data_IF_611040115823
#
_entry.id   IF_611040115823
#
_cell.length_a   1.000
_cell.length_b   1.000
_cell.length_c   1.000
_cell.angle_alpha   90.00
_cell.angle_beta   90.00
_cell.angle_gamma   90.00
#
_symmetry.space_group_name_H-M   'P 1'
#
loop_
_entity.id
_entity.type
_entity.pdbx_description
1 polymer ?
#
# COMPACT_ATOMS: atom_id res chain seq x y z
N UNK A 1 22.06 4.28 43.86
CA UNK A 1 22.01 5.39 42.24
C UNK A 1 22.40 4.46 41.12
N UNK A 2 23.23 3.40 40.85
CA UNK A 2 23.44 3.03 40.04
C UNK A 2 22.47 2.01 39.70
N UNK A 3 21.90 1.08 40.71
CA UNK A 3 20.62 0.41 40.82
C UNK A 3 19.60 0.68 39.51
N UNK A 4 19.41 1.81 39.80
CA UNK A 4 18.16 2.75 39.13
C UNK A 4 18.62 2.82 37.56
N UNK A 5 19.54 2.86 37.29
CA UNK A 5 19.79 3.11 35.80
C UNK A 5 19.30 1.55 34.90
N UNK A 6 19.97 0.48 36.07
CA UNK A 6 19.99 -0.83 35.28
C UNK A 6 19.10 -1.39 34.95
N UNK A 7 17.85 -0.97 36.15
CA UNK A 7 16.61 -1.23 35.47
C UNK A 7 15.93 -0.76 34.81
N UNK A 8 15.87 1.31 34.40
CA UNK A 8 15.91 1.57 32.90
C UNK A 8 16.04 0.79 31.61
N UNK A 9 17.08 0.48 31.98
CA UNK A 9 17.82 -0.47 30.80
C UNK A 9 17.01 -1.46 30.08
N UNK A 10 16.91 -2.35 31.48
CA UNK A 10 15.83 -3.85 31.53
C UNK A 10 14.58 -3.67 30.98
N UNK A 11 14.06 -2.21 31.23
CA UNK A 11 12.78 -2.17 31.18
C UNK A 11 12.29 -1.96 29.56
N UNK A 12 13.09 -1.09 29.16
CA UNK A 12 13.85 -0.33 27.41
C UNK A 12 13.48 -1.76 26.80
N UNK A 13 14.37 -2.63 27.45
CA UNK A 13 14.59 -3.74 26.50
C UNK A 13 13.75 -5.10 26.56
N UNK A 14 12.98 -4.72 27.52
CA UNK A 14 11.44 -5.59 27.25
C UNK A 14 10.63 -4.89 26.42
N UNK A 15 10.43 -3.32 26.32
CA UNK A 15 9.61 -3.02 25.26
C UNK A 15 9.91 -3.44 24.01
N UNK A 16 11.37 -3.62 23.39
CA UNK A 16 11.48 -4.24 22.68
C UNK A 16 11.26 -5.45 22.23
N UNK A 17 11.63 -6.15 22.68
CA UNK A 17 11.02 -7.47 22.57
C UNK A 17 9.53 -7.70 22.65
N UNK A 18 9.12 -6.84 23.14
CA UNK A 18 7.22 -6.96 22.80
C UNK A 18 6.96 -6.70 21.37
N UNK A 19 7.65 -5.38 21.17
CA UNK A 19 7.64 -4.96 19.49
C UNK A 19 7.99 -5.75 18.89
N UNK A 20 9.07 -6.68 18.96
CA UNK A 20 9.09 -7.61 17.67
C UNK A 20 8.46 -8.99 17.99
N UNK A 21 7.58 -9.41 18.91
CA UNK A 21 6.38 -10.53 18.68
C UNK A 21 5.35 -10.09 17.93
N UNK A 22 5.04 -8.38 18.05
CA UNK A 22 4.18 -7.84 17.47
C UNK A 22 3.61 -7.65 15.84
N UNK A 23 5.33 -8.12 15.26
CA UNK A 23 5.10 -8.55 13.73
C UNK A 23 4.15 -9.39 13.00
N UNK A 24 3.68 -10.46 13.57
CA UNK A 24 2.88 -11.27 13.10
C UNK A 24 1.16 -10.29 13.18
N UNK A 25 1.05 -9.68 12.37
CA UNK A 25 -0.31 -8.96 11.93
C UNK A 25 -1.36 -9.50 11.28
N UNK A 26 -2.72 -9.80 12.08
CA UNK A 26 -4.00 -10.38 12.03
C UNK A 26 -4.54 -9.89 10.61
N UNK A 27 -4.82 -10.87 9.65
CA UNK A 27 -5.15 -10.56 8.58
C UNK A 27 -6.00 -9.80 8.47
N UNK A 28 -5.65 -8.75 7.49
CA UNK A 28 -7.05 -7.94 7.10
C UNK A 28 -8.21 -8.30 6.67
N UNK A 29 -9.18 -7.77 7.23
CA UNK A 29 -11.02 -8.12 7.11
C UNK A 29 -11.70 -6.97 6.65
N UNK A 30 -11.03 -6.05 6.08
CA UNK A 30 -11.77 -4.90 5.33
C UNK A 30 -11.50 -5.12 4.24
N UNK A 31 -10.07 -5.32 3.45
CA UNK A 31 -10.22 -5.86 1.61
C UNK A 31 -9.64 -6.43 1.76
N UNK A 32 -9.34 -7.76 2.40
CA UNK A 32 -9.29 -9.03 1.64
C UNK A 32 -10.43 -9.48 0.89
N UNK A 33 -10.01 -10.68 0.15
CA UNK A 33 -10.81 -10.52 -1.01
C UNK A 33 -10.97 -9.48 -2.25
N UNK A 34 -11.20 -8.17 -2.05
CA UNK A 34 -11.74 -7.33 -2.34
C UNK A 34 -10.66 -6.87 -3.96
N UNK A 35 -11.42 -6.81 -5.27
CA UNK A 35 -10.40 -6.35 -6.08
C UNK A 35 -11.68 -5.53 -6.96
N UNK A 36 -10.73 -4.11 -6.88
CA UNK A 36 -10.96 -3.12 -8.06
C UNK A 36 -10.57 -2.88 -8.78
N UNK A 37 -11.25 -2.69 -10.13
CA UNK A 37 -10.83 -1.96 -11.30
C UNK A 37 -10.57 -0.61 -11.26
N UNK A 38 -9.85 -0.19 -11.87
CA UNK A 38 -9.15 1.37 -11.77
C UNK A 38 -8.21 1.94 -12.70
N UNK A 39 -8.87 2.87 -13.26
CA UNK A 39 -8.10 4.05 -13.87
C UNK A 39 -6.92 4.78 -13.71
N UNK A 40 -5.48 4.33 -14.15
CA UNK A 40 -4.33 5.22 -13.60
C UNK A 40 -4.35 6.09 -14.83
N UNK A 41 -4.05 7.54 -14.03
CA UNK A 41 -3.47 8.29 -14.86
C UNK A 41 -2.22 9.03 -14.23
N UNK A 42 -1.15 8.92 -15.41
CA UNK A 42 0.12 9.35 -15.42
C UNK A 42 -0.08 10.78 -14.99
N UNK A 43 0.74 11.07 -13.82
CA UNK A 43 0.96 12.56 -13.66
C UNK A 43 2.73 13.10 -13.68
N UNK A 44 3.05 12.20 -14.02
CA UNK A 44 4.51 12.98 -14.58
C UNK A 44 4.90 13.76 -15.00
N UNK A 45 5.98 15.08 -14.85
CA UNK A 45 6.57 15.67 -15.29
C UNK A 45 6.89 15.81 -16.97
N UNK A 46 6.40 14.33 -17.51
CA UNK A 46 7.44 13.88 -18.64
C UNK A 46 7.22 14.63 -19.74
N UNK A 47 7.37 15.26 -21.03
CA UNK A 47 7.40 15.50 -22.24
C UNK A 47 6.06 14.56 -22.87
N UNK A 48 6.04 13.18 -22.52
CA UNK A 48 5.20 12.34 -23.21
C UNK A 48 5.01 11.42 -21.46
N UNK A 49 3.63 12.12 -20.94
CA UNK A 49 2.89 11.28 -20.19
C UNK A 49 1.99 10.12 -21.00
N UNK A 50 1.91 8.96 -20.14
CA UNK A 50 1.20 7.77 -20.76
C UNK A 50 -0.45 8.26 -20.95
N UNK A 51 -1.00 7.27 -22.01
CA UNK A 51 -2.11 7.76 -21.85
C UNK A 51 -2.60 6.83 -20.59
N UNK A 52 -4.03 7.03 -19.83
CA UNK A 52 -4.84 5.92 -18.99
C UNK A 52 -5.05 5.02 -19.37
N UNK A 53 -4.97 4.12 -18.38
CA UNK A 53 -4.83 2.97 -18.62
C UNK A 53 -6.02 2.47 -17.59
N UNK A 54 -6.16 1.13 -17.69
CA UNK A 54 -7.23 0.36 -16.76
C UNK A 54 -5.85 -0.35 -16.15
N UNK A 55 -6.56 -0.59 -14.72
CA UNK A 55 -5.30 -1.71 -13.62
C UNK A 55 -6.43 -2.42 -12.77
N UNK A 56 -5.77 -3.68 -12.39
CA UNK A 56 -6.27 -4.45 -11.70
C UNK A 56 -6.45 -4.48 -9.91
N UNK A 57 -6.76 -3.90 -9.45
CA UNK A 57 -5.84 -4.17 -7.89
C UNK A 57 -6.93 -5.29 -7.19
N UNK A 58 -5.98 -6.05 -6.71
CA UNK A 58 -6.23 -7.72 -5.65
C UNK A 58 -5.48 -7.98 -4.67
N UNK A 59 -6.52 -7.62 -3.42
CA UNK A 59 -6.03 -7.59 -1.53
C UNK A 59 -6.41 -9.19 -1.62
N UNK A 60 -5.04 -9.52 -0.94
CA UNK A 60 -5.48 -10.90 -0.46
C UNK A 60 -3.99 -11.30 0.82
N UNK A 61 -4.75 -11.88 1.49
CA UNK A 61 -3.94 -12.17 2.72
C UNK A 61 -3.01 -11.08 3.04
N UNK A 62 -2.89 -9.61 3.49
CA UNK A 62 -2.14 -8.49 3.78
C UNK A 62 -1.51 -8.63 2.68
N UNK A 63 -1.70 -8.64 1.21
CA UNK A 63 -1.11 -8.60 0.63
C UNK A 63 -1.58 -7.75 -1.20
N UNK A 64 -1.12 -6.82 -1.82
CA UNK A 64 -1.78 -6.36 -3.06
C UNK A 64 -0.84 -6.68 -4.35
N UNK A 65 -1.78 -7.18 -5.41
CA UNK A 65 -1.20 -7.32 -6.46
C UNK A 65 -1.99 -6.44 -7.07
N UNK A 66 -1.24 -6.37 -8.43
CA UNK A 66 -1.45 -5.55 -9.90
C UNK A 66 -1.56 -6.70 -11.16
N UNK A 67 -2.70 -6.20 -12.07
CA UNK A 67 -2.40 -7.26 -13.19
C UNK A 67 -1.44 -6.79 -14.32
N UNK A 68 -1.43 -5.36 -14.73
CA UNK A 68 -0.53 -4.32 -15.53
C UNK A 68 0.81 -4.06 -15.01
N UNK A 69 0.68 -3.58 -13.98
CA UNK A 69 2.44 -3.33 -13.45
C UNK A 69 3.10 -4.60 -13.07
N UNK A 70 2.28 -5.84 -13.35
CA UNK A 70 3.00 -7.02 -12.80
C UNK A 70 3.73 -7.30 -14.17
N UNK A 71 3.34 -6.81 -15.18
CA UNK A 71 3.88 -7.43 -16.54
C UNK A 71 5.32 -6.93 -16.78
N UNK A 72 6.42 -7.60 -17.52
CA UNK A 72 7.38 -7.03 -17.56
C UNK A 72 7.55 -5.00 -18.48
N UNK A 73 6.74 -5.04 -19.17
CA UNK A 73 6.35 -4.33 -20.17
C UNK A 73 6.17 -3.13 -19.40
N UNK A 74 5.70 -2.77 -18.29
CA UNK A 74 5.07 -2.30 -17.31
C UNK A 74 5.81 -2.20 -16.02
N UNK A 75 6.66 -3.20 -16.34
CA UNK A 75 7.99 -2.95 -14.61
C UNK A 75 8.19 -4.33 -14.10
N UNK A 76 6.81 -4.90 -14.57
CA UNK A 76 7.32 -6.24 -13.26
C UNK A 76 7.11 -6.03 -12.03
N UNK A 77 6.37 -5.46 -11.71
CA UNK A 77 6.01 -5.25 -10.03
C UNK A 77 5.44 -6.21 -9.51
N UNK A 78 5.92 -6.99 -8.34
CA UNK A 78 5.54 -8.28 -7.74
C UNK A 78 4.03 -8.05 -6.62
N UNK A 79 3.50 -8.63 -6.07
CA UNK A 79 2.70 -8.81 -5.28
C UNK A 79 3.48 -8.25 -3.56
N UNK A 80 2.86 -7.02 -3.01
CA UNK A 80 3.25 -6.58 -1.93
C UNK A 80 2.66 -6.53 -1.01
N UNK A 81 3.19 -6.26 0.36
CA UNK A 81 2.51 -5.61 1.41
C UNK A 81 1.75 -4.86 1.92
N UNK A 82 0.56 -4.59 1.61
CA UNK A 82 -0.34 -3.68 2.36
C UNK A 82 -0.83 -3.82 3.46
N UNK A 83 -0.87 -2.39 4.14
CA UNK A 83 -2.03 -2.38 5.37
C UNK A 83 -2.85 -1.16 5.87
N UNK A 84 -4.23 -1.37 6.06
CA UNK A 84 -4.98 0.11 6.75
C UNK A 84 -4.01 0.90 7.89
N UNK A 85 -4.21 1.70 7.34
CA UNK A 85 -3.90 3.05 7.86
C UNK A 85 -4.39 4.04 8.52
N UNK A 86 -5.42 3.65 8.50
CA UNK A 86 -6.47 4.41 9.27
C UNK A 86 -8.05 4.22 9.31
N UNK A 87 -9.01 3.84 9.93
CA UNK A 87 -10.14 4.12 9.65
C UNK A 87 -11.02 5.48 10.11
N UNK A 88 -11.72 6.29 9.20
CA UNK A 88 -12.64 7.24 9.44
C UNK A 88 -14.25 6.98 9.23
N UNK A 89 -14.81 7.14 10.08
CA UNK A 89 -16.39 7.55 10.13
C UNK A 89 -17.13 8.60 9.55
N UNK A 90 -17.28 8.64 8.27
CA UNK A 90 -18.32 10.49 7.85
C UNK A 90 -19.46 9.38 7.89
N UNK A 91 -20.26 10.21 8.57
CA UNK A 91 -21.56 9.89 8.64
C UNK A 91 -22.03 8.53 8.97
N UNK A 92 -22.56 7.69 8.28
CA UNK A 92 -22.63 6.57 8.13
C UNK A 92 -21.71 5.43 7.35
N UNK A 93 -21.03 6.20 6.69
CA UNK A 93 -20.29 5.09 6.06
C UNK A 93 -18.42 5.53 6.73
N UNK A 94 -18.26 4.07 6.54
CA UNK A 94 -16.47 3.92 6.65
C UNK A 94 -15.47 3.91 5.69
N UNK A 95 -14.28 5.30 5.87
CA UNK A 95 -13.84 5.68 4.91
C UNK A 95 -12.56 4.44 5.21
N UNK A 96 -11.46 3.56 4.43
CA UNK A 96 -10.65 2.94 5.15
C UNK A 96 -9.41 3.52 4.06
N UNK A 97 -8.37 4.50 4.67
CA UNK A 97 -7.17 4.03 4.02
C UNK A 97 -6.09 3.03 4.15
N UNK A 98 -5.45 3.10 2.91
CA UNK A 98 -4.62 1.66 2.95
C UNK A 98 -3.32 2.52 2.67
N UNK A 99 -2.35 1.40 2.57
CA UNK A 99 -0.98 1.94 1.52
C UNK A 99 -0.49 0.49 1.25
N UNK A 100 0.42 0.37 0.13
CA UNK A 100 0.73 -1.02 -0.39
C UNK A 100 2.64 -0.25 -0.55
N UNK A 101 2.91 -1.19 -0.83
CA UNK A 101 4.32 -1.53 -1.67
C UNK A 101 4.34 -2.58 -2.36
N UNK A 102 5.11 -2.44 -3.65
CA UNK A 102 5.10 -3.27 -4.78
C UNK A 102 6.64 -3.11 -5.30
N UNK A 103 7.15 -4.34 -5.59
CA UNK A 103 8.52 -4.19 -5.67
C UNK A 103 9.06 -4.93 -7.18
N UNK A 104 9.92 -4.78 -7.74
CA UNK A 104 10.35 -5.02 -8.61
C UNK A 104 12.28 -5.66 -8.99
N UNK A 105 11.99 -6.32 -9.88
CA UNK A 105 13.83 -7.10 -9.56
C UNK A 105 14.59 -5.86 -9.98
N UNK A 106 14.12 -4.98 -10.57
CA UNK A 106 15.15 -3.67 -11.02
C UNK A 106 15.78 -3.07 -9.82
N UNK A 107 15.22 -3.05 -8.73
CA UNK A 107 15.45 -2.54 -7.97
C UNK A 107 14.37 -0.92 -7.24
N UNK A 108 13.28 -0.97 -8.28
CA UNK A 108 12.45 -0.18 -8.05
C UNK A 108 11.11 -0.02 -7.15
N UNK A 109 10.33 0.51 -6.94
CA UNK A 109 9.40 0.35 -5.77
C UNK A 109 8.54 1.03 -6.17
N UNK A 110 7.40 0.43 -6.01
CA UNK A 110 5.79 1.18 -6.45
C UNK A 110 5.16 1.67 -5.12
N UNK A 111 4.41 2.98 -4.75
CA UNK A 111 4.11 2.62 -3.32
C UNK A 111 2.85 3.36 -3.55
N UNK A 112 1.39 2.67 -2.88
CA UNK A 112 0.12 3.14 -3.09
C UNK A 112 -0.18 3.84 -1.65
N UNK A 113 -1.07 4.74 -2.26
CA UNK A 113 -1.92 5.28 -0.72
C UNK A 113 -3.23 5.74 -1.35
N UNK A 114 -3.75 5.41 -0.79
CA UNK A 114 -5.57 5.36 -1.25
C UNK A 114 -6.49 5.16 -0.36
N UNK A 115 -7.98 5.39 -0.56
CA UNK A 115 -9.12 5.13 0.27
C UNK A 115 -9.99 4.51 -0.10
N UNK A 116 -10.53 3.66 0.32
CA UNK A 116 -12.35 3.09 0.21
C UNK A 116 -13.24 3.51 0.82
N UNK A 117 -13.97 3.66 0.06
CA UNK A 117 -16.02 4.15 0.86
C UNK A 117 -16.58 3.66 -0.23
N UNK A 118 -17.27 2.80 0.28
CA UNK A 118 -18.50 2.57 -0.29
C UNK A 118 -18.37 1.92 -1.75
N UNK A 119 -17.53 0.54 -1.66
CA UNK A 119 -16.83 0.07 -3.11
C UNK A 119 -16.08 1.08 -4.03
N UNK A 120 -15.52 2.41 -3.60
CA UNK A 120 -15.37 3.14 -4.68
C UNK A 120 -13.43 3.50 -4.30
N UNK A 121 -12.49 3.36 -4.78
CA UNK A 121 -11.42 3.44 -4.39
C UNK A 121 -10.58 5.06 -5.46
N UNK A 122 -9.76 5.42 -4.62
CA UNK A 122 -9.32 6.37 -5.21
C UNK A 122 -7.61 6.60 -4.27
N UNK A 123 -6.67 7.40 -5.17
CA UNK A 123 -5.24 7.74 -5.06
C UNK A 123 -4.05 7.49 -5.36
N UNK A 124 -3.17 7.54 -4.62
CA UNK A 124 -1.54 7.89 -5.55
C UNK A 124 -0.98 6.47 -5.91
N UNK A 125 -0.13 6.63 -6.76
CA UNK A 125 0.54 5.80 -6.59
C UNK A 125 2.10 6.33 -7.71
N UNK A 126 3.03 5.87 -6.62
CA UNK A 126 4.41 6.69 -7.24
C UNK A 126 5.52 5.54 -7.35
N UNK A 127 5.94 5.60 -8.43
CA UNK A 127 7.08 4.78 -8.68
C UNK A 127 8.92 4.99 -8.29
N UNK A 128 9.69 4.62 -7.78
CA UNK A 128 10.44 5.20 -7.42
C UNK A 128 11.85 4.22 -7.12
N UNK A 129 13.41 4.99 -7.85
CA UNK A 129 14.37 4.11 -7.61
C UNK A 129 14.93 4.77 -6.75
N UNK A 130 16.06 4.13 -5.73
CA UNK A 130 17.39 4.85 -5.04
C UNK A 130 16.72 5.95 -4.30
N UNK A 131 15.30 6.00 -4.03
CA UNK A 131 14.77 7.19 -3.18
C UNK A 131 14.35 8.54 -4.16
N UNK A 132 14.57 8.39 -5.38
CA UNK A 132 14.03 9.61 -6.55
C UNK A 132 12.52 8.65 -7.15
N UNK A 133 12.01 9.47 -7.31
CA UNK A 133 10.52 9.65 -8.26
C UNK A 133 10.84 9.50 -9.47
N UNK A 134 10.52 8.01 -10.24
CA UNK A 134 10.46 8.52 -11.44
C UNK A 134 8.83 8.66 -12.20
N UNK A 135 7.85 7.85 -11.77
CA UNK A 135 6.75 7.67 -11.97
C UNK A 135 5.76 8.27 -11.03
N UNK A 136 4.81 8.79 -11.24
CA UNK A 136 3.45 9.33 -10.09
C UNK A 136 2.28 9.54 -11.31
N UNK A 137 1.15 8.36 -10.44
CA UNK A 137 0.07 8.08 -11.08
C UNK A 137 -1.10 8.67 -9.92
N UNK A 138 -2.13 9.06 -10.89
CA UNK A 138 -3.77 8.97 -9.80
C UNK A 138 -3.94 7.51 -10.03
N UNK A 139 -4.68 6.83 -9.37
CA UNK A 139 -6.06 6.04 -9.49
C UNK A 139 -7.42 6.45 -9.22
N UNK A 140 -8.30 5.73 -9.74
CA UNK A 140 -9.67 5.61 -9.24
C UNK A 140 -10.75 4.77 -9.76
N UNK A 141 -11.58 4.54 -9.48
CA UNK A 141 -12.06 2.85 -9.79
C UNK A 141 -13.07 2.29 -8.31
N UNK A 142 -13.91 1.46 -8.87
CA UNK A 142 -14.62 0.48 -8.39
C UNK A 142 -14.53 -0.99 -8.52
N UNK A 143 -15.15 -1.31 -6.97
CA UNK A 143 -15.22 -2.99 -6.27
C UNK A 143 -15.66 -3.36 -7.91
N UNK A 144 -15.01 -4.59 -8.31
CA UNK A 144 -15.44 -5.84 -9.13
C UNK A 144 -16.75 -6.31 -8.18
N UNK A 145 -17.76 -6.39 -8.97
CA UNK A 145 -18.44 -7.70 -8.49
C UNK A 145 -18.49 -8.77 -8.91
N UNK A 146 -18.91 -9.57 -7.90
CA UNK A 146 -18.35 -11.23 -7.85
C UNK A 146 -19.69 -11.52 -8.35
#
# INVERSE_FOLDING_TARGET
>A
MSYLRALSVAAIMSILVVSAQAQKRPKDKLLDRAKFVVTMSDQSDKKKTQEPFEEELSFRNNRMSTKQMRTPDRGGFQMGDYAISKVEKIMDDAVYHFQAINRNQKGMSMKWEGKVMGGIIEGKATVSKKGKVKEEYTFSGEMEEK
#
